data_IF_000647385839
#
_entry.id   IF_000647385839
#
_cell.length_a   1.000
_cell.length_b   1.000
_cell.length_c   1.000
_cell.angle_alpha   90.00
_cell.angle_beta   90.00
_cell.angle_gamma   90.00
#
_symmetry.space_group_name_H-M   'P 1'
#
loop_
_entity.id
_entity.type
_entity.pdbx_description
1 polymer ?
#
# COMPACT_ATOMS: atom_id res chain seq x y z
N UNK A 1 6.24 8.79 -7.09
CA UNK A 1 6.11 10.05 -6.27
C UNK A 1 6.69 11.11 -6.36
N UNK A 2 7.01 12.25 -5.73
CA UNK A 2 7.26 13.84 -6.27
C UNK A 2 8.81 13.39 -5.34
N UNK A 3 9.02 12.87 -3.87
CA UNK A 3 10.22 12.36 -3.34
C UNK A 3 10.98 11.09 -4.09
N UNK A 4 10.64 10.65 -5.00
CA UNK A 4 11.20 9.20 -5.44
C UNK A 4 12.70 9.64 -5.86
N UNK A 5 13.89 9.00 -5.15
CA UNK A 5 14.95 9.12 -5.56
C UNK A 5 15.35 8.21 -7.28
N UNK A 6 14.86 7.77 -7.35
CA UNK A 6 14.21 7.26 -8.69
C UNK A 6 13.49 7.43 -9.97
N UNK A 7 14.11 7.51 -11.30
CA UNK A 7 13.35 7.86 -12.21
C UNK A 7 13.39 6.67 -13.41
N UNK A 8 12.97 5.66 -13.26
CA UNK A 8 12.34 4.38 -13.97
C UNK A 8 12.69 4.77 -15.50
N UNK A 9 13.19 5.27 -16.37
CA UNK A 9 13.30 5.45 -17.85
C UNK A 9 12.27 4.50 -18.63
N UNK A 10 11.36 4.55 -19.79
CA UNK A 10 10.71 3.76 -20.26
C UNK A 10 12.09 2.00 -20.80
N UNK A 11 12.97 2.58 -21.26
CA UNK A 11 13.47 1.83 -21.89
C UNK A 11 14.08 0.57 -21.20
N UNK A 12 14.33 0.72 -19.69
CA UNK A 12 14.45 -0.01 -18.84
C UNK A 12 13.06 -0.79 -17.94
N UNK A 13 12.33 -0.49 -18.29
CA UNK A 13 11.40 -0.64 -17.58
C UNK A 13 10.93 -1.53 -17.43
N UNK A 14 10.78 -2.68 -18.61
CA UNK A 14 10.72 -3.84 -19.12
C UNK A 14 11.55 -5.23 -18.60
N UNK A 15 12.78 -4.00 -18.16
CA UNK A 15 13.93 -5.10 -17.61
C UNK A 15 13.71 -4.94 -15.87
N UNK A 16 13.63 -4.31 -15.96
CA UNK A 16 13.23 -3.75 -14.08
C UNK A 16 12.30 -4.86 -13.63
N UNK A 17 11.07 -4.31 -14.51
CA UNK A 17 9.85 -5.19 -14.20
C UNK A 17 10.49 -6.99 -14.59
N UNK A 18 10.87 -7.18 -15.67
CA UNK A 18 11.16 -8.63 -15.62
C UNK A 18 12.52 -9.12 -14.67
N UNK A 19 12.66 -8.77 -14.01
CA UNK A 19 14.10 -8.79 -12.79
C UNK A 19 13.31 -8.90 -11.39
N UNK A 20 12.17 -7.99 -10.85
CA UNK A 20 11.19 -8.52 -9.83
C UNK A 20 10.47 -9.43 -10.36
N UNK A 21 9.70 -9.44 -11.48
CA UNK A 21 8.46 -10.84 -11.23
C UNK A 21 9.78 -12.54 -11.36
N UNK A 22 11.18 -12.30 -11.68
CA UNK A 22 11.95 -13.80 -11.83
C UNK A 22 12.09 -13.65 -10.01
N UNK A 23 12.20 -12.55 -9.04
CA UNK A 23 12.43 -12.41 -7.89
C UNK A 23 11.33 -13.26 -7.24
N UNK A 24 9.44 -12.81 -7.60
CA UNK A 24 8.40 -13.45 -6.90
C UNK A 24 8.58 -15.08 -7.29
N UNK A 25 8.55 -14.94 -8.56
CA UNK A 25 9.04 -16.67 -8.53
C UNK A 25 9.91 -17.27 -8.20
N UNK A 26 11.07 -16.92 -7.49
CA UNK A 26 11.86 -17.65 -6.90
C UNK A 26 11.27 -17.50 -5.44
N UNK A 27 10.72 -16.60 -4.72
CA UNK A 27 10.01 -16.44 -3.28
C UNK A 27 8.84 -17.34 -3.42
N UNK A 28 8.06 -17.37 -4.56
CA UNK A 28 7.03 -18.49 -4.40
C UNK A 28 6.99 -19.84 -4.48
N UNK A 29 8.77 -20.26 -5.25
CA UNK A 29 9.12 -21.47 -4.81
C UNK A 29 9.63 -21.69 -3.45
N UNK A 30 10.26 -21.11 -3.04
CA UNK A 30 10.93 -21.16 -1.58
C UNK A 30 9.47 -21.18 -0.52
N UNK A 31 8.59 -20.23 -0.65
CA UNK A 31 7.75 -20.11 -0.03
C UNK A 31 6.57 -21.65 0.01
N UNK A 32 6.66 -22.10 -0.87
CA UNK A 32 4.86 -22.88 -1.53
C UNK A 32 3.77 -22.32 -2.04
N UNK A 33 4.08 -21.25 -2.42
CA UNK A 33 3.05 -20.40 -2.91
C UNK A 33 2.40 -20.72 -4.47
N UNK A 34 1.18 -21.20 -4.55
CA UNK A 34 0.49 -21.47 -5.86
C UNK A 34 0.13 -20.56 -7.02
N UNK A 35 0.16 -19.33 -5.98
CA UNK A 35 -0.46 -18.37 -6.94
C UNK A 35 0.67 -16.82 -6.65
N UNK A 36 1.03 -16.63 -7.67
CA UNK A 36 2.12 -15.31 -7.71
C UNK A 36 1.99 -13.98 -7.81
N UNK A 37 2.25 -13.14 -6.92
CA UNK A 37 2.06 -12.03 -6.79
C UNK A 37 2.08 -11.10 -7.81
N UNK A 38 1.08 -10.64 -8.73
CA UNK A 38 1.49 -9.64 -9.92
C UNK A 38 2.09 -8.25 -9.77
N UNK A 39 3.41 -8.17 -10.73
CA UNK A 39 3.87 -7.05 -10.67
C UNK A 39 3.65 -6.08 -11.89
N UNK A 40 2.45 -5.01 -11.77
CA UNK A 40 2.20 -3.46 -12.27
C UNK A 40 3.62 -3.07 -12.76
N UNK A 41 3.37 -2.14 -13.84
CA UNK A 41 4.32 -1.45 -14.54
C UNK A 41 4.14 -0.39 -13.51
N UNK A 42 5.36 1.07 -13.36
CA UNK A 42 5.28 2.16 -12.57
C UNK A 42 4.61 2.90 -13.61
N UNK A 43 3.34 3.72 -12.15
CA UNK A 43 2.38 4.07 -12.64
C UNK A 43 2.53 5.65 -11.86
N UNK A 44 1.76 7.03 -12.11
CA UNK A 44 1.74 8.06 -11.45
C UNK A 44 1.07 7.60 -10.24
N UNK A 45 1.23 8.41 -9.23
CA UNK A 45 0.34 8.35 -7.74
C UNK A 45 -1.12 8.66 -8.44
N UNK A 46 -1.10 10.02 -8.84
CA UNK A 46 -2.41 9.95 -9.43
C UNK A 46 -3.08 9.55 -10.41
N UNK A 47 -2.80 8.41 -10.90
CA UNK A 47 -3.26 7.38 -11.88
C UNK A 47 -3.68 6.31 -10.67
N UNK A 48 -2.86 5.52 -10.17
CA UNK A 48 -3.33 4.71 -8.97
C UNK A 48 -4.47 4.93 -7.99
N UNK A 49 -4.41 6.36 -7.52
CA UNK A 49 -5.91 6.33 -6.75
C UNK A 49 -6.48 6.23 -7.62
N UNK A 50 -6.95 6.99 -8.79
CA UNK A 50 -7.81 6.67 -9.69
C UNK A 50 -8.85 5.56 -10.39
N UNK A 51 -7.72 4.44 -9.95
CA UNK A 51 -8.59 3.10 -10.32
C UNK A 51 -8.89 2.79 -9.17
N UNK A 52 -8.91 2.90 -8.01
CA UNK A 52 -9.30 2.53 -6.90
C UNK A 52 -10.92 2.39 -6.90
N UNK A 53 -11.76 1.06 -6.18
CA UNK A 53 -13.02 1.12 -6.27
C UNK A 53 -13.25 1.32 -5.34
N UNK A 54 -14.51 2.58 -5.35
CA UNK A 54 -15.56 2.97 -3.87
C UNK A 54 -15.63 2.23 -2.84
N UNK A 55 -15.93 1.12 -3.39
CA UNK A 55 -16.04 -0.27 -1.65
C UNK A 55 -14.62 -0.48 -0.99
N UNK A 56 -13.09 -0.05 -1.62
CA UNK A 56 -11.73 -0.63 -1.57
C UNK A 56 -11.81 0.46 -0.54
N UNK A 57 -10.38 -0.11 0.55
CA UNK A 57 -10.15 0.72 1.63
C UNK A 57 -8.87 0.98 1.28
N UNK A 58 -8.10 2.17 1.43
CA UNK A 58 -7.11 2.36 1.12
C UNK A 58 -6.04 2.92 2.96
N UNK A 59 -4.67 2.94 2.56
CA UNK A 59 -4.05 2.65 4.17
C UNK A 59 -2.71 3.60 3.30
N UNK A 60 -2.72 4.85 4.29
CA UNK A 60 -1.68 5.51 3.39
C UNK A 60 -0.39 5.11 5.22
N UNK A 61 1.30 4.78 4.83
CA UNK A 61 1.35 4.26 5.72
C UNK A 61 2.32 5.72 5.84
N UNK A 62 2.32 6.87 6.98
CA UNK A 62 3.49 8.11 6.92
C UNK A 62 3.17 8.62 8.56
N UNK A 63 4.55 8.96 9.21
CA UNK A 63 4.81 9.55 10.19
C UNK A 63 3.99 10.18 11.16
N UNK A 64 3.86 11.36 10.25
CA UNK A 64 3.10 12.58 10.45
C UNK A 64 1.48 13.23 9.54
N UNK A 65 0.98 13.51 10.48
CA UNK A 65 -0.92 13.93 10.62
C UNK A 65 -1.47 12.65 10.89
N UNK A 66 -1.15 11.50 10.87
CA UNK A 66 -1.75 10.19 11.37
C UNK A 66 -3.19 10.40 11.78
N UNK A 67 -4.13 10.07 11.19
CA UNK A 67 -5.44 9.71 12.18
C UNK A 67 -5.79 8.64 12.55
N UNK A 68 -4.83 7.64 12.65
CA UNK A 68 -4.77 6.28 13.52
C UNK A 68 -3.45 5.79 14.04
N UNK A 69 -3.22 5.77 15.14
CA UNK A 69 -1.83 4.67 15.49
C UNK A 69 -2.17 2.74 14.71
N UNK A 70 -1.46 2.22 14.32
CA UNK A 70 -1.13 1.12 13.72
C UNK A 70 -2.20 -0.05 14.35
N UNK A 71 -2.13 0.17 15.96
CA UNK A 71 -2.76 -0.73 16.45
C UNK A 71 -4.52 0.00 16.41
N UNK A 72 -5.30 0.75 16.83
CA UNK A 72 -6.69 1.15 16.45
C UNK A 72 -6.74 0.71 15.30
N UNK A 73 -5.99 0.86 14.33
CA UNK A 73 -6.36 0.73 12.92
C UNK A 73 -6.37 -0.15 12.44
N UNK A 74 -5.29 -1.66 12.73
CA UNK A 74 -5.86 -3.31 12.68
C UNK A 74 -6.64 -3.47 13.76
N UNK A 75 -7.10 -2.77 14.71
CA UNK A 75 -8.17 -3.41 15.87
C UNK A 75 -9.71 -3.42 14.78
N UNK A 76 -9.60 -1.56 14.12
CA UNK A 76 -10.99 -1.14 13.06
C UNK A 76 -10.88 -2.04 11.88
N UNK A 77 -9.93 -2.49 11.28
CA UNK A 77 -9.78 -3.24 9.86
C UNK A 77 -10.43 -4.73 10.34
N UNK A 78 -9.66 -5.51 11.67
CA UNK A 78 -10.65 -6.93 11.95
C UNK A 78 -11.66 -7.20 11.92
N UNK A 79 -12.63 -5.78 12.87
CA UNK A 79 -14.03 -5.68 12.99
C UNK A 79 -14.74 -5.48 11.92
N UNK A 80 -14.17 -4.34 10.85
CA UNK A 80 -14.90 -3.54 9.78
C UNK A 80 -14.76 -4.44 8.39
N UNK A 81 -13.94 -5.83 8.54
CA UNK A 81 -14.53 -6.43 7.31
C UNK A 81 -15.14 -7.92 7.72
N UNK A 82 -16.22 -7.92 8.64
CA UNK A 82 -16.97 -9.02 9.49
C UNK A 82 -18.04 -8.96 8.48
N UNK A 83 -18.57 -9.83 7.76
CA UNK A 83 -19.53 -10.69 7.64
C UNK A 83 -20.23 -10.72 7.22
N UNK A 84 -21.00 -9.36 6.45
CA UNK A 84 -22.37 -9.21 5.62
C UNK A 84 -22.07 -8.41 4.25
N UNK A 85 -20.92 -8.61 3.65
CA UNK A 85 -20.44 -7.80 2.18
C UNK A 85 -20.81 -8.71 1.21
N UNK A 86 -21.72 -9.01 0.11
CA UNK A 86 -21.52 -9.18 -1.38
C UNK A 86 -20.37 -9.77 -2.01
N UNK A 87 -19.28 -8.87 -1.80
CA UNK A 87 -18.35 -8.35 -2.11
C UNK A 87 -17.24 -7.71 -0.97
N UNK A 88 -16.30 -8.99 -1.01
CA UNK A 88 -14.95 -8.83 -0.09
C UNK A 88 -14.19 -7.38 -0.53
N UNK A 89 -14.34 -6.27 -0.07
CA UNK A 89 -13.37 -5.29 -0.74
C UNK A 89 -11.98 -5.60 -0.45
N UNK A 90 -10.95 -4.67 -1.31
CA UNK A 90 -9.45 -4.90 -1.40
C UNK A 90 -9.25 -3.65 -0.51
N UNK A 91 -8.21 -3.80 -0.07
CA UNK A 91 -7.28 -2.74 1.18
C UNK A 91 -5.83 -2.60 0.35
N UNK A 92 -5.75 -1.33 -0.04
CA UNK A 92 -4.74 -0.92 -1.03
C UNK A 92 -3.84 0.19 -0.05
N UNK A 93 -2.36 -0.64 -0.11
CA UNK A 93 -1.64 -0.08 0.90
C UNK A 93 -0.23 0.65 0.42
N UNK A 94 -0.66 2.05 0.74
CA UNK A 94 0.57 3.30 -0.19
C UNK A 94 1.08 2.96 0.96
N UNK A 95 3.06 3.56 0.69
CA UNK A 95 3.96 3.12 1.16
C UNK A 95 5.31 4.88 0.81
N UNK A 96 5.64 5.68 1.09
CA UNK A 96 6.39 6.58 0.81
C UNK A 96 7.45 6.12 0.52
N UNK A 97 8.52 6.57 -0.42
CA UNK A 97 9.96 6.29 -0.58
C UNK A 97 10.44 7.01 0.82
N UNK A 98 11.94 6.90 1.24
CA UNK A 98 12.62 7.45 2.01
C UNK A 98 12.38 8.95 2.60
N UNK A 99 12.13 9.63 1.84
CA UNK A 99 11.53 10.88 2.32
C UNK A 99 9.99 11.34 2.40
N UNK A 100 9.18 9.87 2.47
CA UNK A 100 8.03 9.75 2.77
C UNK A 100 7.33 10.75 1.64
N UNK A 101 6.35 11.22 1.46
CA UNK A 101 5.19 11.92 0.86
C UNK A 101 5.17 13.35 1.25
N UNK A 102 5.08 13.89 -0.03
CA UNK A 102 4.82 15.81 0.35
C UNK A 102 3.51 15.76 1.02
N UNK A 103 3.17 17.26 1.54
CA UNK A 103 2.06 17.23 2.16
C UNK A 103 0.79 17.59 1.12
N UNK A 104 1.65 17.95 -0.21
CA UNK A 104 0.82 18.03 -1.16
C UNK A 104 0.27 16.50 -1.73
N UNK A 105 0.73 16.14 -1.86
CA UNK A 105 0.52 14.18 -2.20
C UNK A 105 0.13 13.65 -0.96
N UNK A 106 -0.51 14.08 0.45
CA UNK A 106 -1.61 13.33 1.19
C UNK A 106 -2.51 14.07 1.05
N UNK A 107 -2.60 15.61 0.53
CA UNK A 107 -4.04 16.13 0.59
C UNK A 107 -4.42 16.04 -0.72
N UNK A 108 -3.84 15.79 -1.85
CA UNK A 108 -4.15 15.12 -3.02
C UNK A 108 -4.85 13.86 -2.78
N UNK A 109 -4.52 12.79 -2.02
CA UNK A 109 -4.77 11.56 -2.08
C UNK A 109 -6.06 11.54 -0.61
N UNK A 110 -5.80 12.38 0.09
CA UNK A 110 -7.22 12.50 0.77
C UNK A 110 -8.31 13.14 0.09
N UNK A 111 -8.44 14.11 -0.84
CA UNK A 111 -8.89 14.68 -1.91
C UNK A 111 -9.56 13.57 -2.87
N UNK A 112 -8.90 13.11 -3.40
CA UNK A 112 -8.91 11.98 -4.25
C UNK A 112 -10.25 10.77 -3.81
N UNK A 113 -9.52 10.69 -2.43
CA UNK A 113 -10.83 9.55 -1.48
C UNK A 113 -11.68 9.92 -1.29
N UNK A 114 -11.74 10.99 -1.40
CA UNK A 114 -13.40 11.75 -0.99
C UNK A 114 -14.25 11.92 -2.38
N UNK A 115 -13.62 12.32 -3.29
CA UNK A 115 -13.94 12.07 -4.32
C UNK A 115 -14.88 11.00 -5.07
N UNK A 116 -14.09 9.89 -4.31
CA UNK A 116 -14.24 8.29 -5.11
C UNK A 116 -15.09 7.83 -3.55
N UNK A 117 -15.70 8.43 -2.89
CA UNK A 117 -16.10 8.18 -1.57
C UNK A 117 -15.45 6.92 -0.49
N UNK A 118 -14.17 6.52 -1.48
CA UNK A 118 -13.45 5.49 -0.81
C UNK A 118 -13.00 5.90 0.74
N UNK A 119 -12.87 4.79 1.83
CA UNK A 119 -12.41 5.37 2.32
C UNK A 119 -11.00 5.03 2.63
N UNK A 120 -10.19 6.15 3.54
CA UNK A 120 -8.69 6.57 3.58
C UNK A 120 -7.97 6.71 4.65
N UNK A 121 -6.95 6.16 5.83
CA UNK A 121 -6.93 6.32 6.80
C UNK A 121 -5.29 6.34 6.40
N UNK A 122 -4.81 7.64 7.43
CA UNK A 122 -2.97 7.88 7.34
C UNK A 122 -2.96 7.29 8.84
N UNK A 123 -2.00 6.20 8.35
CA UNK A 123 -1.83 5.26 9.90
C UNK A 123 0.07 5.45 10.07
N UNK A 124 -0.04 5.83 11.32
CA UNK A 124 1.59 5.99 12.25
C UNK A 124 1.62 4.50 12.47
N UNK A 125 3.54 3.94 12.07
CA UNK A 125 3.51 2.78 12.44
C UNK A 125 4.51 3.07 13.87
N UNK A 126 4.11 3.75 14.75
CA UNK A 126 5.08 4.21 15.98
C UNK A 126 5.84 4.78 16.29
N UNK A 127 5.90 5.81 17.19
CA UNK A 127 7.17 6.48 17.53
C UNK A 127 8.56 6.66 16.91
N UNK A 128 8.89 5.58 16.15
CA UNK A 128 10.29 5.52 15.62
C UNK A 128 9.76 5.48 13.79
N UNK A 129 10.51 6.54 13.36
CA UNK A 129 10.20 6.20 11.42
C UNK A 129 11.39 4.87 11.72
N UNK A 130 10.38 4.02 10.90
CA UNK A 130 10.43 2.65 9.99
C UNK A 130 11.67 3.09 8.90
N UNK A 131 12.50 2.25 8.60
CA UNK A 131 12.60 2.13 7.26
C UNK A 131 12.12 1.20 6.10
N UNK A 132 11.59 2.12 5.15
CA UNK A 132 10.41 1.55 3.60
C UNK A 132 10.51 0.32 4.02
N UNK A 133 11.33 -1.03 4.02
CA UNK A 133 11.04 -1.89 3.70
C UNK A 133 10.73 -2.46 4.83
N UNK A 134 11.41 -2.26 6.50
CA UNK A 134 10.93 -2.56 7.64
C UNK A 134 9.25 -2.06 7.78
N UNK A 135 8.81 -1.16 7.27
CA UNK A 135 7.66 -0.47 7.69
C UNK A 135 6.86 -1.83 6.59
N UNK A 136 7.18 -2.32 5.38
CA UNK A 136 6.39 -2.82 4.48
C UNK A 136 6.30 -4.34 4.76
N UNK A 137 7.26 -4.74 5.61
CA UNK A 137 6.99 -6.15 6.39
C UNK A 137 6.47 -6.25 7.43
N UNK A 138 6.64 -5.54 8.16
CA UNK A 138 5.76 -5.25 9.56
C UNK A 138 4.28 -4.86 9.09
N UNK A 139 4.01 -4.41 8.48
CA UNK A 139 2.39 -4.27 8.66
C UNK A 139 1.64 -5.11 7.40
N UNK A 140 2.74 -5.92 6.31
CA UNK A 140 1.94 -7.12 5.47
C UNK A 140 2.03 -8.50 6.37
N UNK A 141 2.66 -8.32 7.32
CA UNK A 141 3.11 -9.58 8.46
C UNK A 141 1.74 -9.45 9.27
N UNK A 142 1.42 -8.16 10.06
CA UNK A 142 0.42 -8.21 11.11
C UNK A 142 -1.34 -8.27 9.65
N UNK A 143 -1.15 -7.50 9.00
CA UNK A 143 -2.33 -7.91 8.22
C UNK A 143 -2.38 -9.45 7.60
N UNK A 144 -1.53 -10.00 7.73
CA UNK A 144 -1.75 -12.00 7.59
C UNK A 144 -2.14 -12.21 8.83
N UNK A 145 -1.07 -11.70 10.16
CA UNK A 145 -1.81 -12.38 11.57
C UNK A 145 -3.40 -12.26 11.34
N UNK A 146 -3.85 -11.01 11.11
CA UNK A 146 -5.50 -10.74 11.24
C UNK A 146 -6.43 -11.39 10.41
N UNK A 147 -6.02 -11.64 9.42
CA UNK A 147 -7.03 -12.34 8.50
C UNK A 147 -6.49 -13.76 7.89
N UNK A 148 -4.89 -14.11 7.68
CA UNK A 148 -5.17 -15.82 7.33
C UNK A 148 -5.05 -16.35 8.93
#
# INVERSE_FOLDING_TARGET
TERSDFDIKSEKENRVISRWEKKVREAAKQSGQLFLTNIEKPVALKETIQSIHPADRIAVFHPTECTHSFKEWLGELKSGFKDNQKTKPSLHLFFGPEGGFSAAEIAFLRQSAKELKAPLDIVGLGDSILRLETAVYSVTGAIRLIFG
#
